data_IF_418657115419
#
_entry.id   IF_418657115419
#
_cell.length_a   1.000
_cell.length_b   1.000
_cell.length_c   1.000
_cell.angle_alpha   90.00
_cell.angle_beta   90.00
_cell.angle_gamma   90.00
#
_symmetry.space_group_name_H-M   'P 1'
#
loop_
_entity.id
_entity.type
_entity.pdbx_description
1 polymer ?
#
# COMPACT_ATOMS: atom_id res chain seq x y z
N UNK A 1 -3.56 -2.47 -11.99
CA UNK A 1 -4.02 -3.73 -11.83
C UNK A 1 -5.07 -3.80 -13.69
N UNK A 2 -6.13 -3.52 -14.04
CA UNK A 2 -6.74 -3.66 -15.52
C UNK A 2 -5.70 -2.99 -16.53
N UNK A 3 -5.26 -1.95 -16.36
CA UNK A 3 -4.52 -1.20 -17.47
C UNK A 3 -3.26 -2.13 -17.69
N UNK A 4 -2.50 -2.63 -16.91
CA UNK A 4 -1.35 -3.59 -16.82
C UNK A 4 -1.66 -5.04 -17.48
N UNK A 5 -2.64 -5.70 -17.61
CA UNK A 5 -3.59 -6.68 -17.90
C UNK A 5 -3.96 -6.22 -19.57
N UNK A 6 -4.32 -5.28 -19.52
CA UNK A 6 -4.40 -4.31 -21.11
C UNK A 6 -3.38 -4.18 -22.14
N UNK A 7 -2.26 -4.31 -21.37
CA UNK A 7 -1.20 -3.60 -22.34
C UNK A 7 0.16 -4.24 -22.76
N UNK A 8 -0.67 -5.63 -22.58
CA UNK A 8 0.33 -6.98 -22.30
C UNK A 8 -0.41 -8.17 -22.61
N UNK A 9 0.11 -9.29 -23.25
CA UNK A 9 -0.18 -10.69 -23.40
C UNK A 9 -0.04 -11.62 -21.67
N UNK A 10 -0.38 -11.15 -20.89
CA UNK A 10 -0.15 -11.85 -19.50
C UNK A 10 -0.97 -12.45 -18.94
N UNK A 11 -1.22 -13.29 -18.32
CA UNK A 11 -2.32 -13.95 -17.35
C UNK A 11 -2.85 -13.23 -15.67
N UNK A 12 -2.04 -12.43 -15.71
CA UNK A 12 -2.28 -11.31 -14.35
C UNK A 12 -1.87 -10.32 -14.91
N UNK A 13 -2.59 -9.10 -14.18
CA UNK A 13 -2.50 -7.69 -13.87
C UNK A 13 -2.53 -7.59 -12.42
N UNK A 14 -1.40 -6.69 -12.05
CA UNK A 14 -0.75 -6.62 -10.40
C UNK A 14 -1.11 -4.81 -10.45
N UNK A 15 -1.61 -4.28 -9.56
CA UNK A 15 -1.40 -2.96 -8.70
C UNK A 15 -1.54 -2.83 -7.44
N UNK A 16 -0.22 -2.18 -6.94
CA UNK A 16 -0.16 -1.84 -5.38
C UNK A 16 -0.12 -0.30 -5.54
N UNK A 17 -0.94 0.31 -4.62
CA UNK A 17 -1.42 1.19 -3.71
C UNK A 17 -1.53 1.54 -2.90
N UNK A 18 -0.17 2.72 -2.48
CA UNK A 18 -0.73 2.95 -0.69
C UNK A 18 -1.56 4.62 -0.35
N UNK A 19 -2.00 4.46 0.76
CA UNK A 19 -3.06 5.15 0.90
C UNK A 19 -3.38 5.27 2.46
N UNK A 20 -3.83 6.45 2.90
CA UNK A 20 -4.62 6.36 4.09
C UNK A 20 -6.14 6.25 4.38
N UNK A 21 -5.97 5.30 5.59
CA UNK A 21 -7.67 4.82 6.18
C UNK A 21 -7.87 5.37 7.29
N UNK A 22 -8.83 5.86 7.46
CA UNK A 22 -9.63 6.28 8.66
C UNK A 22 -10.21 4.89 9.81
N UNK A 23 -9.97 4.58 11.13
CA UNK A 23 -10.28 4.32 11.60
C UNK A 23 -10.49 4.83 13.58
N UNK A 24 -12.06 5.09 13.29
CA UNK A 24 -11.90 6.20 14.25
C UNK A 24 -11.82 7.39 14.32
N UNK A 25 -10.74 7.73 15.48
CA UNK A 25 -10.36 9.17 15.18
C UNK A 25 -9.04 8.80 14.79
N UNK A 26 -8.34 7.66 14.15
CA UNK A 26 -7.02 7.45 13.91
C UNK A 26 -6.75 7.29 12.25
N UNK A 27 -6.16 7.49 11.81
CA UNK A 27 -5.28 7.36 10.45
C UNK A 27 -4.21 6.16 10.09
N UNK A 28 -4.12 5.45 9.15
CA UNK A 28 -3.61 4.06 9.22
C UNK A 28 -2.91 4.59 7.87
N UNK A 29 -1.83 4.48 7.51
CA UNK A 29 -1.20 4.08 6.42
C UNK A 29 -1.37 2.51 5.85
N UNK A 30 -1.94 2.14 5.13
CA UNK A 30 -2.10 0.93 4.11
C UNK A 30 -1.74 0.58 2.68
N UNK A 31 -0.93 -0.04 2.69
CA UNK A 31 -0.95 -0.87 0.79
C UNK A 31 -1.76 -1.55 0.86
N UNK A 32 -2.25 -1.37 -0.59
CA UNK A 32 -3.68 -2.55 -1.22
C UNK A 32 -2.47 -2.81 -2.28
N UNK A 33 -2.91 -4.66 -2.52
CA UNK A 33 -2.43 -5.28 -3.42
C UNK A 33 -3.64 -5.79 -4.12
N UNK A 34 -3.76 -5.10 -5.66
CA UNK A 34 -5.20 -6.10 -6.32
C UNK A 34 -4.28 -6.78 -7.56
N UNK A 35 -5.16 -8.35 -7.30
CA UNK A 35 -4.49 -8.77 -9.00
C UNK A 35 -5.66 -9.02 -9.80
N UNK A 36 -5.70 -8.68 -10.91
CA UNK A 36 -6.97 -9.40 -11.75
C UNK A 36 -6.34 -10.04 -12.85
N UNK A 37 -6.87 -11.29 -13.22
CA UNK A 37 -7.13 -12.39 -14.35
C UNK A 37 -7.57 -11.86 -15.85
N UNK A 38 -7.38 -12.58 -16.53
CA UNK A 38 -7.78 -12.96 -18.01
C UNK A 38 -9.58 -12.81 -17.92
N UNK A 39 -9.95 -13.92 -16.63
CA UNK A 39 -11.35 -14.05 -16.29
C UNK A 39 -12.34 -12.92 -15.31
N UNK A 40 -11.31 -12.05 -15.19
CA UNK A 40 -11.93 -10.56 -14.83
C UNK A 40 -12.17 -10.61 -13.46
N UNK A 41 -11.63 -12.25 -12.70
CA UNK A 41 -11.76 -12.49 -11.14
C UNK A 41 -10.20 -11.53 -10.38
N UNK A 42 -11.33 -10.49 -9.51
CA UNK A 42 -10.56 -9.49 -8.98
C UNK A 42 -10.14 -10.16 -7.12
N UNK A 43 -8.42 -10.04 -6.94
CA UNK A 43 -8.59 -10.20 -5.71
C UNK A 43 -7.74 -9.11 -5.16
N UNK A 44 -7.73 -8.90 -3.53
CA UNK A 44 -7.31 -7.76 -2.93
C UNK A 44 -6.50 -8.29 -1.34
N UNK A 45 -5.34 -7.50 -1.02
CA UNK A 45 -4.41 -8.14 -0.41
C UNK A 45 -3.71 -7.30 0.29
N UNK A 46 -4.43 -6.68 1.75
CA UNK A 46 -3.69 -5.61 2.54
C UNK A 46 -2.35 -5.87 2.88
N UNK A 47 -1.67 -5.22 3.40
CA UNK A 47 -0.65 -5.02 4.20
C UNK A 47 -0.65 -5.05 5.68
N UNK A 48 0.30 -5.02 6.60
CA UNK A 48 0.35 -4.51 8.35
C UNK A 48 -0.34 -2.95 8.20
N UNK A 49 -1.17 -3.00 8.25
CA UNK A 49 -0.93 -1.41 8.42
C UNK A 49 -0.53 -0.16 9.79
N UNK A 50 -0.42 0.60 9.87
CA UNK A 50 0.44 1.38 10.66
C UNK A 50 0.01 2.56 11.13
N UNK A 51 -0.34 2.92 12.40
CA UNK A 51 -1.20 4.63 12.64
C UNK A 51 0.37 5.17 12.06
N UNK A 52 -0.56 6.64 11.49
CA UNK A 52 0.31 7.66 11.43
C UNK A 52 0.06 8.68 12.35
N UNK A 53 1.22 9.01 12.43
CA UNK A 53 1.20 10.76 14.07
C UNK A 53 0.37 11.52 13.31
N UNK A 54 -0.47 11.58 14.44
CA UNK A 54 -2.01 12.86 14.16
C UNK A 54 -1.43 14.29 13.68
N UNK A 55 -0.03 14.59 13.98
CA UNK A 55 0.44 15.96 13.29
C UNK A 55 0.44 15.88 12.00
N UNK A 56 0.63 14.46 11.13
CA UNK A 56 1.30 14.56 9.92
C UNK A 56 -0.12 14.46 9.10
N UNK A 57 -1.48 13.82 9.72
CA UNK A 57 -2.90 13.38 9.30
C UNK A 57 -3.14 15.06 9.14
N UNK A 58 -3.17 15.58 10.48
CA UNK A 58 -3.57 16.88 10.14
C UNK A 58 -3.09 17.93 9.39
N UNK A 59 -2.11 17.69 8.89
CA UNK A 59 -0.93 18.60 7.63
C UNK A 59 -1.47 18.08 6.54
N UNK A 60 -1.64 16.74 5.94
CA UNK A 60 -2.10 16.55 4.62
C UNK A 60 -4.15 16.76 4.40
N UNK A 61 -4.78 16.92 5.72
CA UNK A 61 -5.99 17.40 5.37
C UNK A 61 -6.23 19.01 4.90
N UNK A 62 -5.34 20.03 6.02
CA UNK A 62 -5.09 20.92 5.79
C UNK A 62 -4.49 21.60 4.44
N UNK A 63 -4.30 20.48 4.27
CA UNK A 63 -3.56 20.95 2.59
C UNK A 63 -2.12 21.52 2.71
N UNK A 64 -1.34 21.64 3.96
CA UNK A 64 -0.04 21.97 4.11
C UNK A 64 0.90 20.90 3.67
N UNK A 65 0.74 19.89 2.61
CA UNK A 65 1.07 18.93 1.74
C UNK A 65 0.02 18.51 1.26
N UNK A 66 0.65 18.13 0.18
CA UNK A 66 0.21 16.94 -0.84
C UNK A 66 0.11 15.37 -0.56
N UNK A 67 1.32 14.68 0.19
CA UNK A 67 1.29 13.43 0.53
C UNK A 67 2.16 13.83 1.35
N UNK A 68 2.26 12.32 1.73
CA UNK A 68 2.70 11.98 3.45
C UNK A 68 4.18 11.80 3.13
N UNK A 69 4.69 11.45 1.66
CA UNK A 69 5.94 11.25 1.42
C UNK A 69 6.99 12.85 1.76
N UNK A 70 5.93 13.29 1.40
CA UNK A 70 6.39 15.16 1.54
C UNK A 70 6.84 15.73 3.06
N UNK A 71 5.47 15.15 3.83
CA UNK A 71 6.24 15.48 5.00
C UNK A 71 6.84 14.90 6.04
N UNK A 72 7.32 13.41 5.25
CA UNK A 72 8.70 12.61 5.95
C UNK A 72 9.64 13.23 5.59
N UNK A 73 9.99 13.97 4.17
CA UNK A 73 11.18 14.25 3.66
C UNK A 73 11.36 15.72 4.40
N UNK A 74 10.15 16.58 4.81
CA UNK A 74 10.67 17.60 5.78
C UNK A 74 10.73 17.26 7.15
N UNK A 75 10.40 16.25 7.49
CA UNK A 75 10.63 15.93 9.20
C UNK A 75 12.30 15.43 9.33
N UNK A 76 12.68 13.96 8.32
CA UNK A 76 13.35 13.55 8.49
C UNK A 76 14.73 14.30 7.87
N UNK A 77 14.78 15.28 7.04
CA UNK A 77 15.58 16.32 6.01
C UNK A 77 16.49 15.21 5.08
N UNK A 78 15.45 14.69 4.66
CA UNK A 78 15.51 13.73 3.54
C UNK A 78 14.87 13.97 2.28
N UNK A 79 15.44 13.67 0.77
CA UNK A 79 14.49 13.51 -0.44
C UNK A 79 14.31 12.87 -1.41
N UNK A 80 14.48 11.85 -0.30
CA UNK A 80 13.63 10.47 -1.44
C UNK A 80 12.94 9.10 -0.46
N UNK A 81 12.40 9.64 0.67
CA UNK A 81 11.57 8.91 1.51
C UNK A 81 11.36 7.78 1.22
N UNK A 82 10.26 8.01 0.15
CA UNK A 82 9.92 6.89 -0.77
C UNK A 82 10.90 5.86 -1.47
N UNK A 83 12.18 5.93 -1.52
CA UNK A 83 12.73 5.07 -2.06
C UNK A 83 13.83 4.65 -1.34
N UNK A 84 13.93 4.85 -0.34
CA UNK A 84 15.08 4.17 0.95
C UNK A 84 14.55 3.39 1.41
N UNK A 85 12.81 3.02 1.34
CA UNK A 85 11.88 2.25 2.56
C UNK A 85 10.57 2.90 3.13
N UNK A 86 9.62 3.70 2.40
CA UNK A 86 9.07 5.07 3.20
C UNK A 86 9.21 5.55 4.57
N UNK A 87 7.77 6.05 5.13
CA UNK A 87 7.50 6.12 6.21
C UNK A 87 7.44 5.30 7.77
N UNK A 88 7.58 3.98 7.35
CA UNK A 88 7.56 2.90 8.32
C UNK A 88 9.14 2.03 8.28
N UNK A 89 9.98 2.96 7.22
CA UNK A 89 11.45 2.25 8.00
C UNK A 89 11.65 3.53 9.28
N UNK A 90 11.73 4.58 8.74
CA UNK A 90 12.27 5.73 10.09
C UNK A 90 11.80 5.36 11.23
N UNK A 91 9.76 4.85 11.57
CA UNK A 91 8.57 4.49 12.72
C UNK A 91 9.48 3.45 13.02
N UNK A 92 9.54 2.19 12.17
CA UNK A 92 10.36 1.03 12.82
C UNK A 92 11.19 0.96 13.62
N UNK A 93 12.46 1.98 13.09
CA UNK A 93 13.99 1.79 12.85
C UNK A 93 14.25 0.50 11.72
N UNK A 94 14.32 0.60 10.86
CA UNK A 94 14.71 -0.34 9.90
C UNK A 94 14.30 -1.31 9.85
N UNK A 95 13.08 -1.89 10.91
CA UNK A 95 12.74 -2.90 11.05
C UNK A 95 12.10 -4.26 9.69
N UNK A 96 11.33 -2.85 9.45
CA UNK A 96 10.33 -2.99 8.63
C UNK A 96 10.37 -1.89 7.29
N UNK A 97 10.38 -2.11 6.45
CA UNK A 97 10.45 -1.58 5.18
C UNK A 97 9.02 -1.49 4.27
N UNK A 98 9.06 -0.25 3.56
CA UNK A 98 8.16 -0.50 2.64
C UNK A 98 7.44 -1.48 1.47
N UNK A 99 9.13 -2.52 0.56
CA UNK A 99 8.95 -3.74 0.36
C UNK A 99 8.69 -4.92 1.28
N UNK A 100 8.80 -5.01 2.54
CA UNK A 100 7.79 -5.92 3.25
C UNK A 100 6.38 -6.05 3.14
N UNK A 101 6.22 -4.23 3.00
CA UNK A 101 4.50 -4.15 3.23
C UNK A 101 3.99 -4.26 2.18
N UNK A 102 4.35 -3.97 1.09
CA UNK A 102 4.15 -4.81 -0.39
C UNK A 102 4.42 -5.95 -0.71
N UNK A 103 5.11 -7.03 -0.19
CA UNK A 103 5.30 -8.48 -0.41
C UNK A 103 4.10 -8.78 0.72
N UNK A 104 3.94 -8.41 1.58
CA UNK A 104 2.94 -8.92 2.62
C UNK A 104 1.50 -8.64 1.72
N UNK A 105 1.13 -7.31 0.92
CA UNK A 105 -0.07 -7.18 0.56
C UNK A 105 0.03 -8.10 -0.87
N UNK A 106 0.91 -8.06 -1.58
CA UNK A 106 0.47 -9.57 -2.59
C UNK A 106 0.65 -10.58 -2.02
N UNK A 107 1.09 -11.04 -0.88
CA UNK A 107 0.59 -12.41 -0.52
C UNK A 107 -0.51 -12.69 -0.16
N UNK A 108 -1.19 -11.78 0.67
CA UNK A 108 -2.71 -11.60 0.97
C UNK A 108 -3.34 -11.44 -0.03
N UNK A 109 -2.93 -11.11 -1.49
CA UNK A 109 -3.89 -11.38 -2.44
C UNK A 109 -4.08 -12.48 -3.26
N UNK A 110 -3.30 -13.30 -2.85
CA UNK A 110 -3.09 -14.60 -3.69
C UNK A 110 -3.85 -15.70 -2.69
N UNK A 111 -4.50 -14.85 -1.64
CA UNK A 111 -4.89 -16.43 -0.58
C UNK A 111 -6.11 -16.71 -1.09
N UNK A 112 -7.40 -16.20 -1.69
CA UNK A 112 -8.14 -15.88 -2.87
C UNK A 112 -8.09 -17.23 -3.89
N UNK A 113 -7.00 -16.54 -4.46
CA UNK A 113 -6.53 -17.13 -5.80
C UNK A 113 -5.93 -18.73 -5.64
N UNK A 114 -5.34 -18.94 -4.69
CA UNK A 114 -4.92 -20.53 -4.22
C UNK A 114 -6.04 -21.38 -3.64
N UNK A 115 -6.95 -20.48 -2.80
CA UNK A 115 -8.34 -21.11 -2.79
C UNK A 115 -9.53 -20.81 -3.47
N UNK A 116 -9.13 -21.19 -4.64
CA UNK A 116 -9.99 -21.38 -5.49
C UNK A 116 -11.50 -21.92 -5.69
N UNK A 117 -11.49 -22.98 -5.08
CA UNK A 117 -12.91 -24.09 -4.55
C UNK A 117 -13.70 -22.96 -3.80
N UNK A 118 -13.14 -21.99 -2.79
CA UNK A 118 -13.71 -21.29 -1.72
C UNK A 118 -14.33 -20.22 -2.16
N UNK A 119 -13.53 -19.41 -2.78
CA UNK A 119 -13.45 -18.11 -3.40
C UNK A 119 -14.41 -17.86 -4.80
N UNK A 120 -14.53 -18.61 -5.64
CA UNK A 120 -14.71 -18.84 -6.79
C UNK A 120 -16.27 -19.88 -7.04
N UNK A 121 -16.93 -19.77 -6.57
CA UNK A 121 -18.26 -20.94 -6.41
C UNK A 121 -18.64 -20.15 -7.52
#
# INVERSE_FOLDING_TARGET
>A
ASKALEISDTDLGVGVEAGLIGLVDRWFDIHVAVIIDREKKITYGLSSGFEIPKNFVEKIFNKEASELEELVNRYYNVSNAGEIGGFIRFLSREIITREDLVFNATLMALIPRINRELYYR
#
